data_IF_599920924129
#
_entry.id   IF_599920924129
#
_cell.length_a   1.000
_cell.length_b   1.000
_cell.length_c   1.000
_cell.angle_alpha   90.00
_cell.angle_beta   90.00
_cell.angle_gamma   90.00
#
_symmetry.space_group_name_H-M   'P 1'
#
loop_
_entity.id
_entity.type
_entity.pdbx_description
1 polymer ?
#
# COMPACT_ATOMS: atom_id res chain seq x y z
N UNK A 1 -0.80 -28.97 12.44
CA UNK A 1 -1.24 -30.09 11.60
C UNK A 1 -0.51 -31.11 11.04
N UNK A 2 -0.97 -32.44 10.51
CA UNK A 2 -0.05 -33.55 9.80
C UNK A 2 -1.05 -34.50 8.79
N UNK A 3 -0.20 -34.61 7.84
CA UNK A 3 -0.78 -35.98 7.21
C UNK A 3 -0.15 -37.15 7.37
N UNK A 4 -1.11 -38.01 7.82
CA UNK A 4 -0.97 -39.31 7.72
C UNK A 4 -1.17 -40.15 6.65
N UNK A 5 -0.45 -40.90 6.51
CA UNK A 5 -1.03 -42.24 5.34
C UNK A 5 -1.37 -43.60 6.09
N UNK A 6 -2.74 -43.62 5.28
CA UNK A 6 -3.61 -45.07 5.88
C UNK A 6 -3.24 -46.31 5.07
N UNK A 7 -3.02 -47.12 5.57
CA UNK A 7 -2.99 -48.66 5.15
C UNK A 7 -4.16 -49.82 5.78
N UNK A 8 -4.47 -50.91 5.03
CA UNK A 8 -5.95 -51.76 5.57
C UNK A 8 -5.07 -51.99 7.65
N UNK A 9 -3.71 -52.11 7.23
CA UNK A 9 -3.09 -53.03 8.53
C UNK A 9 -1.99 -51.86 9.41
N UNK A 10 -2.03 -50.42 9.05
CA UNK A 10 -1.26 -49.43 9.72
C UNK A 10 -1.18 -48.42 9.20
N UNK A 11 -0.94 -46.98 9.77
CA UNK A 11 -0.98 -45.65 9.94
C UNK A 11 0.21 -45.12 10.09
N UNK A 12 0.39 -44.70 8.83
CA UNK A 12 2.33 -44.46 8.96
C UNK A 12 2.06 -42.52 9.40
N UNK A 13 2.40 -42.19 10.64
CA UNK A 13 2.16 -40.71 10.76
C UNK A 13 3.59 -39.97 10.29
N UNK A 14 2.74 -38.59 9.77
CA UNK A 14 3.26 -37.75 8.76
C UNK A 14 3.97 -36.96 9.61
N UNK A 15 4.97 -35.83 9.63
CA UNK A 15 5.91 -34.96 10.01
C UNK A 15 4.72 -34.14 10.66
N UNK A 16 4.86 -33.60 11.58
CA UNK A 16 3.85 -32.45 12.18
C UNK A 16 4.38 -31.09 11.77
N UNK A 17 3.41 -30.20 11.32
CA UNK A 17 3.06 -28.95 10.32
C UNK A 17 2.74 -27.57 11.57
N UNK A 18 3.14 -26.68 11.55
CA UNK A 18 2.90 -25.68 12.18
C UNK A 18 2.50 -24.98 11.04
N UNK A 19 1.04 -24.10 11.10
CA UNK A 19 1.42 -22.95 10.01
C UNK A 19 1.06 -21.63 11.33
N UNK A 20 0.93 -20.78 10.96
CA UNK A 20 0.51 -19.32 11.50
C UNK A 20 0.34 -18.85 10.34
N UNK A 21 -0.67 -18.21 10.45
CA UNK A 21 -1.35 -17.02 9.74
C UNK A 21 -0.83 -16.01 9.86
N UNK A 22 -0.64 -14.91 9.01
CA UNK A 22 0.42 -14.01 9.17
C UNK A 22 -0.72 -13.00 9.92
N UNK A 23 -0.31 -11.98 10.82
CA UNK A 23 -0.34 -11.19 12.24
C UNK A 23 -1.55 -10.07 11.26
N UNK A 24 -1.27 -10.17 10.14
CA UNK A 24 -2.33 -8.89 8.96
C UNK A 24 -2.89 -9.22 7.97
N UNK A 25 -3.82 -8.51 7.42
CA UNK A 25 -4.46 -9.06 6.16
C UNK A 25 -4.02 -8.30 4.75
N UNK A 26 -3.30 -8.61 4.31
CA UNK A 26 -2.51 -7.88 2.88
C UNK A 26 -3.68 -7.11 2.52
N UNK A 27 -3.58 -5.91 1.68
CA UNK A 27 -4.36 -4.73 0.97
C UNK A 27 -3.68 -4.93 -0.07
N UNK A 28 -2.19 -4.80 -0.33
CA UNK A 28 -1.88 -4.43 -1.54
C UNK A 28 0.03 -4.68 -1.14
N UNK A 29 0.69 -5.84 -1.39
CA UNK A 29 2.23 -6.27 -1.62
C UNK A 29 2.51 -5.66 -2.71
N UNK A 30 1.95 -5.20 -4.15
CA UNK A 30 2.40 -5.12 -4.94
C UNK A 30 2.91 -6.40 -5.86
N UNK A 31 3.09 -7.35 -5.13
CA UNK A 31 3.66 -8.70 -6.55
C UNK A 31 2.91 -9.23 -7.37
N UNK A 32 1.55 -8.87 -7.45
CA UNK A 32 0.39 -9.39 -8.63
C UNK A 32 0.89 -8.96 -9.89
N UNK A 33 1.25 -7.27 -10.28
CA UNK A 33 1.49 -6.81 -11.45
C UNK A 33 2.63 -7.17 -11.68
N UNK A 34 2.17 -6.50 -13.59
CA UNK A 34 3.26 -7.48 -14.32
C UNK A 34 3.20 -6.52 -15.58
N UNK A 35 4.32 -7.08 -16.47
CA UNK A 35 4.58 -6.57 -17.31
C UNK A 35 4.29 -6.44 -19.02
N UNK A 36 3.15 -7.11 -18.76
CA UNK A 36 2.08 -7.40 -20.14
C UNK A 36 1.16 -6.34 -19.76
N UNK A 37 1.34 -5.62 -21.42
CA UNK A 37 0.51 -4.52 -21.95
C UNK A 37 -0.75 -5.02 -22.71
N UNK A 38 -2.31 -4.27 -22.58
CA UNK A 38 -3.13 -4.28 -23.29
C UNK A 38 -2.92 -4.55 -25.05
N UNK A 39 -3.61 -5.44 -25.52
CA UNK A 39 -5.01 -5.69 -25.45
C UNK A 39 -4.89 -7.34 -24.58
N UNK A 40 -3.72 -7.65 -24.14
CA UNK A 40 -3.62 -9.24 -23.52
C UNK A 40 -4.61 -8.99 -22.28
N UNK A 41 -5.23 -10.38 -22.07
CA UNK A 41 -6.50 -10.58 -20.81
C UNK A 41 -5.65 -10.12 -19.48
N UNK A 42 -4.42 -10.92 -19.76
CA UNK A 42 -3.42 -10.96 -18.36
C UNK A 42 -2.72 -9.97 -18.04
N UNK A 43 -2.84 -8.78 -18.54
CA UNK A 43 -2.53 -7.70 -18.58
C UNK A 43 -3.02 -7.30 -17.00
N UNK A 44 -2.07 -7.03 -16.04
CA UNK A 44 -2.14 -6.05 -14.90
C UNK A 44 -1.28 -5.06 -14.25
N UNK A 45 -1.31 -4.25 -15.13
CA UNK A 45 -0.50 -2.91 -14.76
C UNK A 45 -0.84 -2.04 -13.39
N UNK A 46 0.55 -1.76 -12.70
CA UNK A 46 0.32 -0.66 -11.35
C UNK A 46 -0.60 0.53 -11.76
N UNK A 47 -0.31 0.75 -12.84
CA UNK A 47 -0.79 2.29 -12.90
C UNK A 47 -2.59 1.90 -13.51
N UNK A 48 -2.77 0.70 -13.98
CA UNK A 48 -4.13 0.73 -14.21
C UNK A 48 -5.00 0.33 -13.20
N UNK A 49 -4.19 -0.08 -11.63
CA UNK A 49 -4.51 -0.35 -10.40
C UNK A 49 -4.68 0.82 -9.63
N UNK A 50 -3.43 1.57 -9.61
CA UNK A 50 -3.31 2.64 -8.76
C UNK A 50 -3.81 3.64 -9.69
N UNK A 51 -5.10 4.65 -9.35
CA UNK A 51 -5.44 5.73 -10.19
C UNK A 51 -4.08 7.09 -9.99
N UNK A 52 -3.67 7.56 -11.25
CA UNK A 52 -2.45 8.68 -10.63
C UNK A 52 -3.29 10.19 -10.98
N UNK A 53 -2.19 10.81 -11.65
CA UNK A 53 -2.37 12.41 -12.28
C UNK A 53 -1.65 11.96 -13.68
N UNK A 54 -1.61 10.78 -14.16
CA UNK A 54 -1.28 10.64 -15.65
C UNK A 54 -2.72 11.62 -16.37
N UNK A 55 -2.14 12.34 -17.53
CA UNK A 55 -3.59 13.14 -18.28
C UNK A 55 -3.83 14.27 -17.40
N UNK A 56 -3.63 14.50 -15.86
CA UNK A 56 -4.24 15.49 -15.01
C UNK A 56 -3.30 16.85 -15.19
N UNK A 57 -4.22 18.07 -15.02
CA UNK A 57 -3.38 19.71 -14.82
C UNK A 57 -3.78 19.81 -13.58
N UNK A 58 -4.20 18.76 -12.45
CA UNK A 58 -4.15 19.24 -10.95
C UNK A 58 -3.42 17.90 -9.77
N UNK A 59 -3.23 16.56 -11.01
CA UNK A 59 -2.51 15.87 -9.92
C UNK A 59 -1.45 15.58 -10.55
N UNK A 60 -0.33 15.81 -9.81
CA UNK A 60 1.44 15.42 -9.88
C UNK A 60 1.69 14.02 -9.88
N UNK A 61 0.65 13.28 -9.28
CA UNK A 61 1.50 11.92 -8.96
C UNK A 61 1.54 11.33 -9.99
N UNK A 62 2.41 10.28 -10.18
CA UNK A 62 2.94 9.11 -11.34
C UNK A 62 3.32 8.01 -10.47
N UNK A 63 2.44 6.72 -10.47
CA UNK A 63 2.85 5.62 -10.34
C UNK A 63 3.32 4.58 -11.38
N UNK A 64 4.46 3.85 -11.12
CA UNK A 64 5.08 2.49 -11.64
C UNK A 64 6.24 3.47 -12.89
N UNK A 65 6.91 2.78 -13.57
CA UNK A 65 7.89 3.22 -14.55
C UNK A 65 6.89 3.43 -15.75
N UNK A 66 7.64 4.53 -16.80
CA UNK A 66 7.02 4.73 -18.00
C UNK A 66 7.10 3.55 -18.94
N UNK A 67 8.29 2.66 -18.79
CA UNK A 67 8.90 1.01 -19.42
C UNK A 67 8.88 0.47 -18.71
N UNK A 68 8.44 -1.23 -19.12
CA UNK A 68 8.79 -2.21 -18.36
C UNK A 68 10.42 -1.99 -17.79
N UNK A 69 10.78 -3.09 -16.38
CA UNK A 69 9.34 -2.87 -15.58
C UNK A 69 8.66 -2.12 -14.59
N UNK A 70 7.02 -2.13 -15.06
CA UNK A 70 6.42 -0.97 -14.41
C UNK A 70 6.25 -1.16 -12.81
N UNK A 71 6.67 -1.52 -12.74
CA UNK A 71 6.81 -1.32 -10.68
C UNK A 71 8.82 -1.75 -10.52
N UNK A 72 8.99 -1.47 -9.59
CA UNK A 72 10.33 -1.35 -9.31
C UNK A 72 10.91 -2.33 -8.65
N UNK A 73 12.06 -3.25 -9.18
CA UNK A 73 12.47 -4.44 -8.99
C UNK A 73 13.74 -4.53 -7.67
N UNK A 74 14.34 -3.10 -7.85
CA UNK A 74 15.72 -3.29 -7.38
C UNK A 74 15.86 -2.38 -5.80
N UNK A 75 14.66 -1.31 -5.50
CA UNK A 75 14.50 -0.83 -4.58
C UNK A 75 13.14 -1.71 -3.90
N UNK A 76 13.11 -3.05 -3.33
CA UNK A 76 11.69 -3.31 -2.65
C UNK A 76 12.38 -3.64 -1.34
N UNK A 77 10.94 -3.91 -0.18
CA UNK A 77 11.05 -4.00 1.26
C UNK A 77 10.92 -5.33 1.26
N UNK A 78 10.08 -5.96 0.60
CA UNK A 78 9.51 -7.39 0.73
C UNK A 78 9.34 -7.37 -0.58
N UNK A 79 9.12 -9.36 -0.54
CA UNK A 79 8.63 -10.10 -1.91
C UNK A 79 9.84 -9.65 -3.42
N UNK A 80 9.57 -9.74 -4.41
CA UNK A 80 10.34 -9.19 -5.60
C UNK A 80 10.01 -8.06 -6.31
N UNK A 81 9.14 -7.06 -5.80
CA UNK A 81 8.48 -5.93 -6.18
C UNK A 81 8.03 -4.77 -5.32
N UNK A 82 7.91 -3.51 -5.34
CA UNK A 82 7.66 -2.15 -4.81
C UNK A 82 7.09 -1.13 -5.82
N UNK A 83 5.97 -0.38 -5.25
CA UNK A 83 5.57 0.35 -5.68
C UNK A 83 6.80 2.13 -6.38
N UNK A 84 7.00 2.41 -7.32
CA UNK A 84 7.50 3.69 -8.00
C UNK A 84 6.42 4.71 -7.43
N UNK A 85 6.45 5.81 -7.19
CA UNK A 85 5.51 6.72 -6.97
C UNK A 85 6.56 8.40 -7.08
N UNK A 86 6.46 8.84 -7.89
CA UNK A 86 6.26 9.87 -8.53
C UNK A 86 6.17 11.44 -7.80
N UNK A 87 5.91 12.40 -6.60
CA UNK A 87 5.37 12.99 -6.61
C UNK A 87 5.35 14.58 -7.35
N UNK A 88 4.93 15.23 -7.68
CA UNK A 88 5.15 16.90 -8.23
C UNK A 88 4.01 17.86 -7.62
N UNK A 89 4.07 18.89 -6.35
CA UNK A 89 2.86 19.47 -6.01
C UNK A 89 3.36 20.47 -6.46
N UNK A 90 4.05 21.47 -7.36
CA UNK A 90 3.99 22.39 -7.93
C UNK A 90 2.87 22.90 -8.10
N UNK A 91 2.26 24.08 -7.01
CA UNK A 91 0.19 24.14 -7.42
C UNK A 91 -0.49 23.21 -7.41
N UNK A 92 -0.37 22.37 -7.54
CA UNK A 92 -1.36 20.75 -6.98
C UNK A 92 -0.72 20.23 -6.22
N UNK A 93 -1.39 18.92 -6.29
CA UNK A 93 -1.35 17.44 -4.73
C UNK A 93 -1.02 17.04 -5.91
N UNK A 94 -0.71 15.69 -4.99
CA UNK A 94 0.23 14.82 -5.79
C UNK A 94 -0.77 13.08 -5.18
N UNK A 95 -1.70 12.51 -5.63
CA UNK A 95 -2.50 11.19 -5.27
C UNK A 95 -2.84 9.81 -6.22
N UNK A 96 -2.39 9.18 -5.46
CA UNK A 96 -2.45 7.79 -6.28
C UNK A 96 -3.96 6.79 -5.60
N UNK A 97 -4.59 6.62 -6.25
CA UNK A 97 -6.01 6.00 -5.40
C UNK A 97 -5.90 4.29 -6.08
N UNK A 98 -6.28 3.10 -5.08
CA UNK A 98 -6.33 2.06 -5.13
C UNK A 98 -8.03 2.00 -4.90
N UNK A 99 -8.62 1.33 -5.68
CA UNK A 99 -10.32 0.88 -5.69
C UNK A 99 -9.89 -0.78 -4.93
N UNK A 100 -10.54 -0.73 -3.94
CA UNK A 100 -10.44 -1.96 -3.46
C UNK A 100 -11.58 -3.12 -3.58
N UNK A 101 -11.03 -4.40 -3.77
CA UNK A 101 -12.00 -5.50 -3.93
C UNK A 101 -12.09 -6.14 -2.71
N UNK A 102 -11.17 -6.48 -2.02
CA UNK A 102 -10.58 -6.36 -0.94
C UNK A 102 -9.94 -6.91 0.17
N UNK A 103 -9.13 -6.12 1.38
CA UNK A 103 -10.70 -6.46 2.16
C UNK A 103 -11.03 -4.70 2.47
N UNK A 104 -12.05 -4.81 2.20
CA UNK A 104 -12.80 -3.95 2.49
C UNK A 104 -13.99 -3.43 4.17
N UNK A 105 -14.00 -4.70 4.70
CA UNK A 105 -14.42 -4.65 5.62
C UNK A 105 -13.19 -4.44 6.90
N UNK A 106 -12.32 -3.69 7.04
CA UNK A 106 -11.34 -3.13 8.18
C UNK A 106 -11.91 -3.30 9.75
N UNK A 107 -12.81 -3.83 10.04
CA UNK A 107 -13.21 -4.37 11.20
C UNK A 107 -13.29 -6.03 11.35
N UNK A 108 -12.76 -6.51 10.36
CA UNK A 108 -12.20 -7.97 10.23
C UNK A 108 -11.08 -8.41 11.26
N UNK A 109 -11.24 -9.68 11.82
CA UNK A 109 -10.17 -10.27 12.69
C UNK A 109 -9.80 -9.55 13.80
N UNK A 110 -10.34 -8.12 13.65
CA UNK A 110 -10.24 -7.19 15.41
C UNK A 110 -9.02 -6.04 14.38
N UNK A 111 -8.66 -5.69 13.06
CA UNK A 111 -8.06 -5.37 13.03
C UNK A 111 -7.73 -3.20 13.59
N UNK A 112 -6.59 -2.82 13.85
CA UNK A 112 -6.64 -1.50 14.66
C UNK A 112 -5.68 -1.09 14.05
N UNK A 113 -5.08 -1.06 12.96
CA UNK A 113 -3.83 -0.52 12.62
C UNK A 113 -3.67 -1.11 11.00
N UNK A 114 -3.39 0.17 10.34
CA UNK A 114 -3.03 0.01 9.06
C UNK A 114 -1.62 0.43 8.75
N UNK A 115 -0.59 -0.28 7.86
CA UNK A 115 0.51 -0.13 7.95
C UNK A 115 1.01 -0.03 6.55
N UNK A 116 1.91 1.09 6.31
CA UNK A 116 2.56 1.18 5.36
C UNK A 116 4.17 1.10 4.85
N UNK A 117 4.82 0.28 4.27
CA UNK A 117 6.50 0.95 4.23
C UNK A 117 6.81 1.61 2.89
N UNK A 118 7.64 2.55 3.33
CA UNK A 118 8.13 3.75 2.49
C UNK A 118 9.15 3.44 2.40
N UNK A 119 9.75 4.18 1.37
CA UNK A 119 11.44 4.77 1.40
C UNK A 119 10.95 5.68 0.50
N UNK A 120 11.74 6.98 1.07
CA UNK A 120 11.77 8.26 0.33
C UNK A 120 13.32 8.50 -0.31
N UNK A 121 13.96 9.51 -0.54
CA UNK A 121 15.42 9.93 -0.73
C UNK A 121 15.66 11.07 -0.14
N UNK A 122 17.24 11.26 0.27
CA UNK A 122 17.75 12.44 1.08
C UNK A 122 17.55 13.40 -0.16
N UNK A 123 17.33 13.10 -1.49
CA UNK A 123 17.63 14.74 -2.28
C UNK A 123 16.14 14.74 -2.84
N UNK A 124 15.11 14.16 -2.05
CA UNK A 124 13.59 14.86 -2.52
C UNK A 124 13.51 15.98 -1.20
N UNK A 125 12.45 16.62 -1.97
CA UNK A 125 11.61 17.87 -1.91
C UNK A 125 11.05 17.53 -0.60
N UNK A 126 11.27 18.24 0.64
CA UNK A 126 10.67 17.83 1.97
C UNK A 126 8.91 18.17 1.88
N UNK A 127 7.92 17.55 1.67
CA UNK A 127 6.46 17.18 1.19
C UNK A 127 5.64 16.28 2.85
N UNK A 128 4.77 16.70 2.62
CA UNK A 128 3.56 15.59 3.82
C UNK A 128 2.79 14.66 3.22
N UNK A 129 3.34 13.56 3.27
CA UNK A 129 2.42 12.71 3.14
C UNK A 129 1.43 11.90 3.78
N UNK A 130 0.37 11.91 3.36
CA UNK A 130 -1.03 11.27 3.60
C UNK A 130 -1.60 9.90 2.59
N UNK A 131 -2.14 9.17 3.38
CA UNK A 131 -3.29 8.22 3.10
C UNK A 131 -4.94 9.07 3.65
N UNK A 132 -5.12 8.41 2.63
CA UNK A 132 -6.88 9.02 2.53
C UNK A 132 -7.65 7.53 2.21
N UNK A 133 -8.75 7.71 3.20
CA UNK A 133 -9.55 6.67 3.01
C UNK A 133 -11.08 6.63 2.47
N UNK A 134 -11.84 6.49 1.48
CA UNK A 134 -13.37 6.68 0.85
C UNK A 134 -13.07 8.30 0.04
N UNK A 135 -11.49 8.57 -0.02
CA UNK A 135 -11.08 9.92 -0.43
C UNK A 135 -11.41 11.09 0.85
N UNK A 136 -11.68 10.89 1.98
CA UNK A 136 -12.42 12.17 2.87
C UNK A 136 -11.62 12.14 4.34
N UNK A 137 -10.77 10.62 4.62
CA UNK A 137 -10.46 10.98 5.86
C UNK A 137 -8.98 11.00 5.96
N UNK A 138 -8.19 12.50 5.76
CA UNK A 138 -7.23 12.59 5.57
C UNK A 138 -6.42 12.22 6.65
N UNK A 139 -5.14 11.03 6.64
CA UNK A 139 -4.01 11.18 8.26
C UNK A 139 -2.69 11.28 7.48
N UNK A 140 -2.25 12.28 7.99
CA UNK A 140 -1.01 12.49 7.78
C UNK A 140 0.61 11.77 8.41
N UNK A 141 1.16 11.96 7.70
CA UNK A 141 2.45 10.97 8.78
C UNK A 141 2.42 12.17 9.38
N UNK A 142 3.22 11.82 10.33
CA UNK A 142 3.54 12.79 11.77
C UNK A 142 4.70 13.55 11.52
N UNK A 143 5.88 13.21 10.63
CA UNK A 143 7.44 13.44 10.00
C UNK A 143 6.47 14.58 8.68
N UNK A 144 6.62 15.95 8.54
CA UNK A 144 6.27 16.41 7.52
C UNK A 144 7.26 16.31 6.19
N UNK A 145 8.69 16.11 6.60
CA UNK A 145 9.58 16.04 5.79
C UNK A 145 9.83 13.76 5.25
N UNK A 146 8.83 13.21 5.76
CA UNK A 146 9.04 12.25 5.33
C UNK A 146 9.35 11.59 4.34
N UNK A 147 9.15 12.28 2.82
CA UNK A 147 9.78 11.82 1.96
C UNK A 147 11.06 11.90 1.56
N UNK A 148 11.58 12.35 2.50
CA UNK A 148 13.18 12.62 2.84
C UNK A 148 14.49 11.24 3.44
N UNK A 149 13.23 10.36 4.17
CA UNK A 149 13.61 9.21 4.39
C UNK A 149 14.14 8.23 3.56
N UNK A 150 15.49 8.06 3.76
CA UNK A 150 16.47 7.36 2.55
C UNK A 150 16.64 5.92 2.84
N UNK A 151 15.41 5.46 3.72
CA UNK A 151 15.58 3.97 3.96
C UNK A 151 14.23 3.94 4.19
N UNK A 152 14.03 2.15 4.39
CA UNK A 152 12.95 1.76 4.84
C UNK A 152 12.15 1.60 5.60
N UNK A 153 11.85 2.04 5.97
CA UNK A 153 10.41 2.35 7.63
C UNK A 153 9.13 2.63 7.25
N UNK A 154 8.42 1.81 8.19
CA UNK A 154 7.31 1.61 8.39
C UNK A 154 6.44 2.46 8.72
N UNK A 155 5.10 2.86 8.31
CA UNK A 155 4.58 3.97 9.02
C UNK A 155 3.05 3.38 9.47
N UNK A 156 2.68 3.07 10.30
CA UNK A 156 1.29 2.72 11.06
C UNK A 156 0.49 3.66 11.89
N UNK A 157 -0.82 3.42 11.24
CA UNK A 157 -1.34 4.34 11.32
C UNK A 157 -2.69 3.93 12.38
N UNK A 158 -3.33 4.03 13.16
CA UNK A 158 -4.30 3.99 13.48
C UNK A 158 -6.24 3.88 13.06
N UNK A 159 -6.12 2.69 12.74
CA UNK A 159 -7.76 2.85 11.57
C UNK A 159 -8.91 3.93 12.37
N UNK A 160 -9.10 3.77 13.76
CA UNK A 160 -10.09 4.57 14.44
C UNK A 160 -9.84 5.83 14.36
N UNK A 161 -8.74 6.67 13.60
CA UNK A 161 -8.71 8.26 12.92
C UNK A 161 -9.21 8.02 11.94
N UNK A 162 -9.64 7.49 11.11
CA UNK A 162 -10.38 7.58 9.93
C UNK A 162 -11.87 7.56 10.25
N UNK A 163 -12.01 6.86 11.19
CA UNK A 163 -13.67 6.61 11.68
C UNK A 163 -13.89 7.88 12.32
N UNK A 164 -13.32 8.60 12.99
CA UNK A 164 -13.25 9.28 13.78
C UNK A 164 -13.85 10.85 12.78
N UNK A 165 -13.84 10.54 11.91
CA UNK A 165 -13.37 11.67 10.39
C UNK A 165 -14.41 10.79 9.60
N UNK A 166 -15.30 9.90 10.10
CA UNK A 166 -16.79 9.44 9.39
C UNK A 166 -16.64 8.54 8.19
N UNK A 167 -15.42 7.62 8.46
CA UNK A 167 -15.39 6.83 7.56
C UNK A 167 -15.98 5.63 8.42
N UNK A 168 -16.63 4.78 7.26
CA UNK A 168 -17.36 3.61 8.04
C UNK A 168 -16.30 2.30 7.77
N UNK A 169 -15.79 1.43 8.70
CA UNK A 169 -14.68 0.96 8.42
C UNK A 169 -14.87 -0.72 8.12
N UNK A 170 -16.40 -0.73 8.19
CA UNK A 170 -16.96 -2.20 7.65
C UNK A 170 -17.29 -1.98 6.11
N UNK A 171 -16.59 -0.61 5.67
CA UNK A 171 -16.82 -0.29 4.30
C UNK A 171 -15.93 0.98 3.60
N UNK A 172 -14.75 0.17 3.67
CA UNK A 172 -13.33 1.08 3.08
C UNK A 172 -13.42 0.69 1.40
N UNK A 173 -13.63 1.58 0.70
CA UNK A 173 -13.53 1.49 -0.55
C UNK A 173 -12.88 1.43 -1.49
N UNK A 174 -11.80 2.87 -1.25
CA UNK A 174 -10.65 3.14 -1.61
C UNK A 174 -9.33 3.60 -0.90
N UNK A 175 -8.49 3.11 -1.02
CA UNK A 175 -7.20 4.32 -0.20
C UNK A 175 -6.58 4.73 -0.67
N UNK A 176 -6.15 6.55 -0.81
CA UNK A 176 -5.18 6.85 -1.80
C UNK A 176 -4.03 7.15 -0.77
N UNK A 177 -2.78 7.23 -1.61
CA UNK A 177 -1.68 8.07 -1.01
C UNK A 177 -1.38 9.19 -1.54
N UNK A 178 -0.86 10.16 -1.02
CA UNK A 178 -0.99 11.14 -1.62
C UNK A 178 0.03 12.39 -0.66
N UNK A 179 0.53 13.10 -1.79
CA UNK A 179 1.54 14.35 -1.10
C UNK A 179 1.02 15.37 -0.98
N UNK A 180 1.46 16.31 -0.18
CA UNK A 180 0.87 18.06 0.00
C UNK A 180 -0.23 18.03 0.68
N UNK A 181 -0.41 19.38 0.76
CA UNK A 181 -2.20 19.58 2.15
C UNK A 181 -2.65 19.79 0.56
N UNK A 182 -4.08 18.67 1.17
CA UNK A 182 -5.05 17.93 0.41
C UNK A 182 -6.13 19.39 0.63
N UNK A 183 -6.76 20.05 -1.04
CA UNK A 183 -7.54 21.00 -0.98
C UNK A 183 -6.82 21.75 -1.28
N UNK A 184 -5.92 22.72 -0.38
CA UNK A 184 -4.76 23.25 -0.52
C UNK A 184 -3.27 23.72 -1.16
N UNK A 185 -3.22 23.64 -1.82
CA UNK A 185 -1.51 23.22 -3.14
C UNK A 185 -1.27 24.77 -3.21
N UNK A 186 0.18 24.34 -2.65
CA UNK A 186 1.38 25.62 -2.85
C UNK A 186 1.85 25.31 -3.86
N UNK A 187 2.78 26.26 -3.50
CA UNK A 187 4.23 25.90 -4.35
C UNK A 187 5.35 24.85 -3.67
N UNK A 188 4.88 23.25 -4.21
CA UNK A 188 5.83 22.37 -3.22
C UNK A 188 6.80 21.88 -4.42
N UNK A 189 7.63 20.72 -4.03
CA UNK A 189 8.56 20.62 -4.83
C UNK A 189 8.42 18.86 -5.56
N UNK A 190 9.34 18.37 -5.88
CA UNK A 190 8.87 16.86 -6.38
C UNK A 190 10.04 16.32 -5.79
N UNK A 191 10.12 15.11 -5.95
CA UNK A 191 10.50 13.71 -5.73
C UNK A 191 10.04 12.32 -6.13
N UNK A 192 10.93 11.49 -5.56
CA UNK A 192 10.12 9.72 -5.75
C UNK A 192 10.45 9.25 -4.37
N UNK A 193 9.43 8.42 -4.11
CA UNK A 193 9.47 7.94 -2.66
C UNK A 193 8.55 6.08 -3.42
N UNK A 194 9.50 5.23 -2.72
CA UNK A 194 8.90 3.44 -3.09
C UNK A 194 7.67 3.62 -2.11
N UNK A 195 6.84 2.36 -2.57
CA UNK A 195 6.10 2.01 -1.15
C UNK A 195 6.05 0.74 -1.42
N UNK A 196 5.39 -0.21 -0.08
CA UNK A 196 5.71 -1.80 -0.05
C UNK A 196 4.98 -2.11 1.03
N UNK A 197 4.11 -3.15 0.75
CA UNK A 197 3.62 -3.86 1.86
C UNK A 197 2.58 -3.28 2.63
N UNK A 198 1.46 -3.14 1.94
CA UNK A 198 -0.48 -1.83 2.75
C UNK A 198 -0.19 -3.42 3.36
N UNK A 199 -0.68 -3.27 4.34
CA UNK A 199 -1.32 -4.51 5.61
C UNK A 199 -2.36 -3.76 6.43
N UNK A 200 -3.37 -4.65 7.39
CA UNK A 200 -4.01 -4.24 7.43
C UNK A 200 -3.70 -4.87 9.16
N UNK A 201 -3.03 -4.38 10.06
CA UNK A 201 -2.62 -4.97 11.22
C UNK A 201 -3.67 -6.09 12.26
N UNK A 202 -3.58 -6.88 12.43
CA UNK A 202 -4.40 -7.03 13.48
C UNK A 202 -4.12 -7.07 15.20
N UNK A 203 -4.78 -6.83 15.86
CA UNK A 203 -4.04 -6.76 17.11
C UNK A 203 -3.20 -8.09 17.28
N UNK A 204 -1.88 -8.35 18.14
CA UNK A 204 -1.11 -9.30 18.24
C UNK A 204 -1.52 -10.14 18.63
N UNK A 205 -2.37 -11.46 18.74
CA UNK A 205 -2.97 -12.62 19.36
C UNK A 205 -1.68 -12.94 20.71
N UNK A 206 -2.40 -12.60 22.48
CA UNK A 206 -1.57 -13.52 23.03
C UNK A 206 -2.15 -14.68 22.69
N UNK A 207 -1.16 -15.77 22.88
CA UNK A 207 -1.17 -17.33 22.43
C UNK A 207 -2.81 -17.96 22.34
#
# INVERSE_FOLDING_TARGET
WRVDAVYPDKTVKGLLWSFATAGFIGVDDFEAYNDIDPPDAESNRIFDKWIDGFGSTTNGALVGNDLPPYAEQTIVHGGGQSMPYLYNNNLMTSEATLTLVYPRDWTEEGVTKLSLWFRGASGNAADRMFVALNGNALLYHEDPAATQVAKWTEWVIDVQASADQGVALTNVNTITIGFGTKNAPVAGGTGKVYFDDIRLLRPAGQP
#
